data_IF_241976797585
#
_entry.id   IF_241976797585
#
_cell.length_a   1.000
_cell.length_b   1.000
_cell.length_c   1.000
_cell.angle_alpha   90.00
_cell.angle_beta   90.00
_cell.angle_gamma   90.00
#
_symmetry.space_group_name_H-M   'P 1'
#
loop_
_entity.id
_entity.type
_entity.pdbx_description
1 polymer ?
#
# COMPACT_ATOMS: atom_id res chain seq x y z
N UNK A 1 16.57 -13.89 -19.98
CA UNK A 1 15.68 -14.01 -19.14
C UNK A 1 14.51 -13.20 -18.80
N UNK A 2 13.46 -13.53 -18.43
CA UNK A 2 12.02 -12.55 -18.58
C UNK A 2 11.45 -12.26 -17.18
N UNK A 3 12.07 -10.56 -16.87
CA UNK A 3 11.64 -9.51 -16.18
C UNK A 3 10.55 -9.86 -15.64
N UNK A 4 10.47 -10.36 -14.28
CA UNK A 4 9.14 -10.65 -13.62
C UNK A 4 8.79 -8.98 -12.77
N UNK A 5 7.88 -8.58 -13.32
CA UNK A 5 7.07 -7.28 -12.92
C UNK A 5 5.41 -7.57 -12.16
N UNK A 6 5.96 -7.05 -10.63
CA UNK A 6 5.07 -7.04 -9.80
C UNK A 6 4.37 -5.72 -9.25
N UNK A 7 3.09 -5.78 -9.59
CA UNK A 7 2.11 -4.08 -9.36
C UNK A 7 1.51 -4.38 -7.75
N UNK A 8 1.85 -3.35 -6.96
CA UNK A 8 1.73 -3.42 -5.52
C UNK A 8 1.05 -1.95 -5.61
N UNK A 9 0.01 -2.26 -5.09
CA UNK A 9 -0.92 -1.16 -4.87
C UNK A 9 -0.72 -0.58 -2.72
N UNK A 10 -0.26 0.64 -2.82
CA UNK A 10 0.18 1.73 -1.88
C UNK A 10 -1.16 2.48 -1.54
N UNK A 11 -1.89 2.15 -0.31
CA UNK A 11 -3.15 2.58 0.15
C UNK A 11 -3.24 2.78 1.41
N UNK A 12 -4.46 3.56 2.08
CA UNK A 12 -4.56 3.69 3.12
C UNK A 12 -4.97 5.09 3.83
N UNK A 13 -5.12 5.37 5.03
CA UNK A 13 -5.93 6.95 5.59
C UNK A 13 -4.68 8.16 4.90
N UNK A 14 -5.95 9.40 4.79
CA UNK A 14 -4.94 10.34 4.57
C UNK A 14 -3.59 10.32 5.28
N UNK A 15 -2.79 11.27 4.55
CA UNK A 15 -0.99 11.45 5.53
C UNK A 15 -0.63 10.20 6.69
N UNK A 16 -1.27 9.33 6.38
CA UNK A 16 -0.44 7.66 6.82
C UNK A 16 0.88 7.59 6.65
N UNK A 17 1.33 8.18 5.39
CA UNK A 17 2.65 7.55 5.15
C UNK A 17 3.08 7.09 3.83
N UNK A 18 1.99 6.99 2.96
CA UNK A 18 1.83 6.24 1.51
C UNK A 18 2.91 6.58 0.72
N UNK A 19 2.77 8.11 -0.24
CA UNK A 19 3.77 8.94 -0.49
C UNK A 19 5.31 8.76 0.50
N UNK A 20 5.36 8.44 1.37
CA UNK A 20 6.86 8.51 2.16
C UNK A 20 7.55 7.04 1.80
N UNK A 21 6.40 5.74 1.78
CA UNK A 21 6.97 4.74 1.97
C UNK A 21 7.34 4.36 0.25
N UNK A 22 6.52 4.91 -0.65
CA UNK A 22 6.74 4.80 -2.57
C UNK A 22 8.32 5.87 -2.29
N UNK A 23 8.32 7.12 -2.10
CA UNK A 23 9.83 7.91 -2.09
C UNK A 23 10.74 7.22 -1.26
N UNK A 24 10.63 6.62 -0.13
CA UNK A 24 11.70 5.92 0.65
C UNK A 24 12.40 4.65 0.15
N UNK A 25 11.68 3.99 -0.82
CA UNK A 25 12.02 2.69 -1.75
C UNK A 25 12.01 2.77 -3.46
N UNK A 26 11.69 3.80 -3.85
CA UNK A 26 11.77 4.47 -5.46
C UNK A 26 13.09 4.51 -5.64
N UNK A 27 13.67 3.56 -6.57
CA UNK A 27 15.22 3.71 -7.60
C UNK A 27 14.77 4.60 -8.66
N UNK A 28 13.61 5.06 -8.81
CA UNK A 28 13.57 6.18 -10.01
C UNK A 28 12.35 7.56 -9.23
N UNK A 29 12.96 8.39 -10.04
CA UNK A 29 12.28 10.07 -9.49
C UNK A 29 10.80 9.59 -8.88
N UNK A 30 9.82 9.80 -7.91
CA UNK A 30 8.76 9.65 -7.62
C UNK A 30 8.11 10.48 -8.60
N UNK A 31 7.10 9.85 -9.11
CA UNK A 31 5.91 10.98 -9.96
C UNK A 31 5.08 11.17 -8.97
N UNK A 32 4.70 12.60 -8.58
CA UNK A 32 3.82 12.60 -8.03
C UNK A 32 2.87 13.75 -8.95
N UNK A 33 1.43 13.57 -9.16
CA UNK A 33 0.86 14.01 -9.28
C UNK A 33 0.06 15.14 -8.30
N UNK A 34 -0.01 15.64 -7.80
CA UNK A 34 -0.38 16.66 -6.53
C UNK A 34 -0.48 18.21 -7.75
N UNK A 35 -1.60 17.53 -7.98
CA UNK A 35 -2.31 19.55 -8.27
C UNK A 35 -2.75 20.09 -7.22
N UNK A 36 -2.37 20.87 -6.73
CA UNK A 36 -2.56 22.17 -6.11
C UNK A 36 -4.07 22.72 -6.07
N UNK A 37 -5.55 22.26 -5.99
CA UNK A 37 -6.57 22.62 -6.11
C UNK A 37 -6.73 23.84 -5.49
N UNK A 38 -6.68 24.91 -6.09
CA UNK A 38 -6.69 26.17 -5.32
C UNK A 38 -8.20 26.32 -6.35
N UNK A 39 -9.27 26.36 -5.46
CA UNK A 39 -10.87 26.48 -5.65
C UNK A 39 -10.79 27.57 -5.52
N UNK A 40 -11.73 28.70 -6.37
CA UNK A 40 -12.58 29.83 -6.13
C UNK A 40 -13.37 29.09 -7.09
N UNK A 41 -14.82 28.53 -6.22
CA UNK A 41 -16.16 28.51 -6.36
C UNK A 41 -16.69 29.56 -7.94
N UNK A 42 -16.99 28.56 -8.93
CA UNK A 42 -17.51 28.66 -10.15
C UNK A 42 -16.86 28.84 -11.14
N UNK A 43 -16.98 27.77 -11.93
CA UNK A 43 -17.35 27.35 -13.08
C UNK A 43 -17.18 25.72 -13.58
N UNK A 44 -18.03 25.14 -13.77
CA UNK A 44 -18.56 23.75 -14.09
C UNK A 44 -17.69 23.31 -15.50
N UNK A 45 -16.68 22.57 -14.98
CA UNK A 45 -15.66 21.55 -15.70
C UNK A 45 -14.91 21.18 -14.84
N UNK A 46 -15.18 20.05 -14.09
CA UNK A 46 -14.60 18.96 -13.22
C UNK A 46 -13.48 18.39 -14.26
N UNK A 47 -12.26 18.60 -14.48
CA UNK A 47 -11.24 17.80 -14.58
C UNK A 47 -10.54 17.29 -13.40
N UNK A 48 -11.10 16.27 -12.86
CA UNK A 48 -10.50 16.06 -11.83
C UNK A 48 -9.22 15.40 -11.79
N UNK A 49 -8.42 15.83 -12.17
CA UNK A 49 -7.09 15.19 -12.20
C UNK A 49 -6.99 14.51 -10.76
N UNK A 50 -6.33 12.98 -11.20
CA UNK A 50 -6.16 12.15 -9.95
C UNK A 50 -4.93 12.18 -9.70
N UNK A 51 -4.59 12.65 -8.54
CA UNK A 51 -2.72 12.50 -7.87
C UNK A 51 -2.97 11.33 -7.59
N UNK A 52 -2.14 10.41 -8.40
CA UNK A 52 -1.23 8.97 -8.08
C UNK A 52 0.20 9.16 -7.85
N UNK A 53 0.86 8.34 -6.42
CA UNK A 53 2.31 8.35 -6.76
C UNK A 53 2.52 7.14 -7.42
N UNK A 54 3.52 7.61 -8.01
CA UNK A 54 4.13 6.02 -9.08
C UNK A 54 5.91 5.42 -8.61
N UNK A 55 6.10 4.70 -8.26
CA UNK A 55 7.38 4.50 -8.43
C UNK A 55 7.68 3.06 -8.67
N UNK A 56 9.18 2.98 -8.53
CA UNK A 56 9.85 1.65 -9.16
C UNK A 56 10.90 1.18 -8.13
N UNK A 57 10.94 -0.59 -7.79
CA UNK A 57 11.81 -1.15 -7.40
C UNK A 57 12.48 -1.80 -7.88
N UNK A 58 13.93 -2.20 -7.96
CA UNK A 58 14.33 -3.47 -8.58
C UNK A 58 15.16 -4.45 -7.93
N UNK A 59 14.69 -5.45 -7.65
CA UNK A 59 15.54 -6.41 -6.74
C UNK A 59 17.07 -6.51 -7.12
N UNK A 60 17.61 -6.11 -5.89
CA UNK A 60 19.14 -6.64 -6.27
C UNK A 60 19.67 -7.67 -7.21
N UNK A 61 20.07 -7.79 -8.01
CA UNK A 61 20.82 -9.34 -8.21
C UNK A 61 19.46 -10.04 -8.94
N UNK A 62 18.41 -9.97 -9.05
CA UNK A 62 17.38 -10.49 -9.85
C UNK A 62 16.49 -9.67 -11.17
N UNK A 63 15.91 -10.03 -11.71
CA UNK A 63 15.04 -9.16 -12.72
C UNK A 63 13.90 -9.01 -12.19
N UNK A 64 13.52 -9.38 -10.64
CA UNK A 64 12.17 -9.12 -9.70
C UNK A 64 12.08 -7.56 -10.19
N UNK A 65 11.10 -6.82 -10.72
CA UNK A 65 10.68 -5.73 -10.27
C UNK A 65 9.32 -4.80 -9.52
N UNK A 66 9.15 -4.34 -8.95
CA UNK A 66 8.10 -3.74 -8.20
C UNK A 66 7.93 -2.11 -8.51
N UNK A 67 6.23 -2.63 -9.36
CA UNK A 67 5.55 -0.85 -9.37
C UNK A 67 5.03 -0.47 -8.38
N UNK A 68 5.14 0.43 -7.79
CA UNK A 68 4.09 0.90 -6.71
C UNK A 68 3.23 2.00 -7.09
N UNK A 69 2.12 2.05 -7.14
CA UNK A 69 1.06 2.50 -7.29
C UNK A 69 0.65 3.13 -5.71
N UNK A 70 0.67 4.24 -6.08
CA UNK A 70 0.19 5.12 -4.19
C UNK A 70 -1.54 5.86 -4.63
N UNK A 71 -2.58 5.49 -3.60
CA UNK A 71 -3.41 6.59 -4.33
C UNK A 71 -3.76 7.36 -3.13
N UNK A 72 -4.76 8.28 -3.67
CA UNK A 72 -5.12 9.02 -2.84
C UNK A 72 -5.24 8.99 -1.52
N UNK A 73 -5.51 8.99 -0.48
CA UNK A 73 -5.66 9.00 0.89
C UNK A 73 -7.55 9.28 1.34
N UNK A 74 -8.07 10.09 0.35
CA UNK A 74 -9.37 10.58 0.36
C UNK A 74 -10.59 9.63 -0.19
N UNK A 75 -11.45 10.00 0.60
CA UNK A 75 -12.62 8.44 0.10
C UNK A 75 -13.16 8.49 -1.27
N UNK A 76 -13.44 10.11 -1.65
CA UNK A 76 -13.65 10.12 -3.13
C UNK A 76 -13.11 9.55 -4.37
N UNK A 77 -12.29 8.66 -3.59
CA UNK A 77 -10.63 8.23 -4.45
C UNK A 77 -10.99 6.86 -4.78
N UNK A 78 -12.11 6.02 -3.92
CA UNK A 78 -12.12 4.89 -3.79
C UNK A 78 -12.75 3.87 -5.34
N UNK A 79 -12.90 4.64 -5.90
CA UNK A 79 -13.19 4.30 -7.48
C UNK A 79 -12.01 3.81 -8.11
N UNK A 80 -10.70 4.53 -7.71
CA UNK A 80 -9.31 3.81 -8.50
C UNK A 80 -8.99 2.67 -8.04
N UNK A 81 -9.18 2.06 -6.82
CA UNK A 81 -8.83 0.74 -6.43
C UNK A 81 -9.95 0.03 -7.18
N UNK A 82 -10.84 0.10 -7.40
CA UNK A 82 -11.60 -0.32 -8.80
C UNK A 82 -11.15 -0.62 -10.31
N UNK A 83 -10.49 0.41 -10.40
CA UNK A 83 -9.59 0.11 -11.65
C UNK A 83 -8.52 -0.72 -11.62
N UNK A 84 -7.85 -0.69 -10.78
CA UNK A 84 -6.47 -1.45 -10.41
C UNK A 84 -6.80 -2.79 -9.79
N UNK A 85 -8.04 -3.32 -9.51
CA UNK A 85 -8.72 -4.40 -9.09
C UNK A 85 -8.46 -5.88 -10.06
N UNK A 86 -8.01 -5.66 -11.47
CA UNK A 86 -7.49 -6.72 -12.15
C UNK A 86 -6.45 -6.91 -12.15
N UNK A 87 -5.66 -5.91 -11.85
CA UNK A 87 -3.89 -6.21 -11.99
C UNK A 87 -3.16 -5.48 -11.12
N UNK A 88 -3.48 -5.91 -9.63
CA UNK A 88 -2.63 -5.75 -8.17
C UNK A 88 -2.06 -7.10 -7.83
N UNK A 89 -1.03 -7.36 -7.60
CA UNK A 89 -0.26 -8.84 -7.12
C UNK A 89 -0.28 -8.71 -5.78
N UNK A 90 -0.48 -7.39 -4.78
CA UNK A 90 -0.16 -7.29 -3.19
C UNK A 90 -0.89 -6.08 -3.25
N UNK A 91 -1.18 -5.54 -1.68
CA UNK A 91 -1.65 -4.40 -0.91
C UNK A 91 -0.70 -4.17 -0.36
N UNK A 92 -0.14 -3.13 0.02
CA UNK A 92 0.40 -2.39 1.13
C UNK A 92 -0.48 -1.36 1.56
N UNK A 93 -1.17 -2.06 2.60
CA UNK A 93 -2.15 -0.32 3.40
C UNK A 93 -1.23 -0.02 4.52
N UNK A 94 -1.02 0.99 4.00
CA UNK A 94 -0.01 2.14 5.60
C UNK A 94 -0.97 2.58 6.14
N UNK A 95 -0.64 2.45 7.77
CA UNK A 95 -1.56 2.83 8.65
C UNK A 95 -0.79 4.27 9.82
N UNK A 96 -0.97 4.96 10.06
CA UNK A 96 -0.16 5.69 11.24
C UNK A 96 -1.00 5.36 12.52
N UNK A 97 -0.14 4.81 13.24
CA UNK A 97 -0.15 4.32 14.46
C UNK A 97 -0.60 5.45 15.60
N UNK A 98 -0.07 6.67 15.41
CA UNK A 98 -0.33 8.14 16.03
C UNK A 98 -1.86 8.59 15.74
N UNK A 99 -2.22 8.50 14.34
CA UNK A 99 -3.68 8.83 14.01
C UNK A 99 -4.37 8.27 14.49
N UNK A 100 -5.14 7.98 15.89
CA UNK A 100 -6.12 7.14 16.35
C UNK A 100 -7.51 7.45 15.91
N UNK A 101 -7.41 8.80 15.63
CA UNK A 101 -9.00 9.26 14.63
C UNK A 101 -9.22 8.24 13.81
N UNK A 102 -8.26 8.10 12.68
CA UNK A 102 -8.46 7.99 11.59
C UNK A 102 -8.39 6.26 11.43
N UNK A 103 -8.28 5.50 12.38
CA UNK A 103 -8.07 4.15 12.52
C UNK A 103 -9.54 3.27 12.37
N UNK A 104 -10.75 4.04 12.67
CA UNK A 104 -11.71 3.48 12.87
C UNK A 104 -12.51 3.68 10.74
N UNK A 105 -12.38 5.10 10.18
CA UNK A 105 -12.59 4.80 8.72
C UNK A 105 -11.03 3.50 8.14
N UNK A 106 -9.91 3.48 8.51
CA UNK A 106 -8.96 2.72 8.13
C UNK A 106 -9.25 1.54 8.08
N UNK A 107 -10.15 1.09 9.21
CA UNK A 107 -10.54 -0.33 9.05
C UNK A 107 -11.67 -0.89 8.33
N UNK A 108 -12.49 -0.11 7.74
CA UNK A 108 -13.72 0.08 7.33
C UNK A 108 -13.21 0.11 5.94
N UNK A 109 -11.97 0.70 5.35
CA UNK A 109 -11.60 0.17 3.89
C UNK A 109 -10.62 -0.76 3.87
N UNK A 110 -9.86 -1.35 4.76
CA UNK A 110 -9.19 -2.00 4.54
C UNK A 110 -9.86 -3.67 4.75
N UNK A 111 -10.91 -3.92 5.32
CA UNK A 111 -12.32 -4.85 5.07
C UNK A 111 -13.19 -5.10 3.88
N UNK A 112 -12.90 -3.92 3.27
CA UNK A 112 -13.21 -3.72 2.26
C UNK A 112 -12.06 -4.01 1.07
N UNK A 113 -11.12 -3.56 1.00
CA UNK A 113 -10.23 -3.98 0.33
C UNK A 113 -9.76 -5.31 0.29
N UNK A 114 -9.33 -6.23 1.49
CA UNK A 114 -9.14 -8.06 1.31
C UNK A 114 -10.88 -8.54 1.21
N UNK A 115 -11.93 -8.08 1.22
CA UNK A 115 -13.09 -8.72 1.02
C UNK A 115 -13.01 -8.57 -0.97
N UNK A 116 -12.64 -7.56 -1.53
CA UNK A 116 -12.55 -7.27 -2.66
C UNK A 116 -11.70 -7.33 -3.57
N UNK A 117 -10.32 -7.26 -3.12
CA UNK A 117 -8.90 -7.73 -3.96
C UNK A 117 -8.45 -9.53 -4.42
N UNK A 118 -9.17 -10.12 -3.02
CA UNK A 118 -8.41 -11.10 -3.02
C UNK A 118 -7.15 -11.11 -3.44
N UNK A 119 -6.25 -10.47 -3.48
CA UNK A 119 -4.92 -10.11 -2.82
C UNK A 119 -4.34 -10.55 -1.44
N UNK A 120 -2.40 -10.75 -1.64
CA UNK A 120 -2.18 -10.48 -0.68
C UNK A 120 -1.83 -9.47 0.37
N UNK A 121 -2.14 -9.29 1.45
CA UNK A 121 -1.88 -7.40 1.75
C UNK A 121 -0.99 -7.61 3.16
N UNK A 122 -0.37 -6.69 3.21
CA UNK A 122 0.83 -6.10 3.96
C UNK A 122 0.25 -4.84 4.83
N UNK A 123 -0.03 -5.05 5.99
CA UNK A 123 0.02 -3.98 6.75
C UNK A 123 0.91 -3.22 7.88
N UNK A 124 1.63 -2.02 7.20
CA UNK A 124 2.16 -1.12 7.41
C UNK A 124 2.25 -0.77 8.19
N UNK A 125 2.60 -0.32 9.44
CA UNK A 125 2.20 0.50 10.94
C UNK A 125 3.33 1.65 10.90
N UNK A 126 2.77 2.73 10.15
CA UNK A 126 4.30 3.68 10.49
C UNK A 126 3.73 4.51 11.67
N UNK A 127 5.45 4.74 12.29
CA UNK A 127 5.54 5.61 13.75
C UNK A 127 4.88 4.58 14.34
N UNK A 128 5.66 3.42 14.10
CA UNK A 128 5.54 2.51 15.08
C UNK A 128 6.70 1.76 15.02
N UNK A 129 7.59 1.21 16.51
CA UNK A 129 8.56 0.36 16.40
C UNK A 129 8.51 -0.97 16.92
N UNK A 130 7.31 -1.36 17.26
CA UNK A 130 6.87 -2.71 18.30
C UNK A 130 5.41 -3.46 17.35
N UNK A 131 6.64 -4.68 17.49
CA UNK A 131 5.28 -5.45 16.53
C UNK A 131 4.72 -5.82 17.40
N UNK A 132 4.35 -5.87 18.31
CA UNK A 132 3.12 -6.48 19.28
C UNK A 132 2.25 -5.31 19.16
N UNK A 133 2.72 -4.20 19.30
CA UNK A 133 1.57 -2.58 19.31
C UNK A 133 0.98 -2.54 17.68
N UNK A 134 1.66 -3.01 16.76
CA UNK A 134 1.74 -3.00 15.14
C UNK A 134 0.18 -3.49 14.99
N UNK A 135 0.47 -5.36 15.64
CA UNK A 135 -0.26 -6.16 15.06
C UNK A 135 -1.82 -5.73 16.16
N UNK A 136 -1.70 -5.33 17.02
CA UNK A 136 -2.87 -5.10 18.31
C UNK A 136 -3.39 -3.95 17.28
N UNK A 137 -2.79 -2.99 16.64
CA UNK A 137 -3.57 -1.99 15.56
C UNK A 137 -4.42 -2.68 15.09
N UNK A 138 -3.15 -3.24 13.67
CA UNK A 138 -3.86 -4.43 12.58
C UNK A 138 -4.93 -5.07 12.68
N UNK A 139 -5.05 -5.67 14.14
CA UNK A 139 -6.11 -6.57 14.45
C UNK A 139 -7.12 -5.76 15.17
N UNK A 140 -7.22 -4.44 15.22
CA UNK A 140 -8.44 -3.28 15.93
C UNK A 140 -8.69 -2.97 14.62
N UNK A 141 -8.09 -2.80 13.40
CA UNK A 141 -8.59 -2.55 11.87
C UNK A 141 -9.38 -3.74 11.30
N UNK A 142 -9.04 -4.86 11.70
CA UNK A 142 -9.91 -6.10 10.83
C UNK A 142 -8.57 -6.61 10.27
N UNK A 143 -7.46 -6.69 10.38
CA UNK A 143 -6.87 -7.53 9.85
C UNK A 143 -6.98 -9.37 10.13
N UNK A 144 -7.08 -10.32 9.65
CA UNK A 144 -6.72 -11.75 9.52
C UNK A 144 -5.02 -12.03 10.26
N UNK A 145 -5.96 -13.10 10.89
CA UNK A 145 -4.99 -13.81 11.54
C UNK A 145 -3.89 -14.30 10.09
N UNK A 146 -2.55 -14.12 9.55
CA UNK A 146 -2.30 -14.86 8.49
C UNK A 146 -1.34 -13.32 8.11
N UNK A 147 -2.32 -12.12 7.76
CA UNK A 147 -1.78 -11.18 7.31
C UNK A 147 -0.37 -10.48 7.62
N UNK A 148 0.58 -10.35 6.77
CA UNK A 148 1.95 -9.51 7.53
C UNK A 148 1.48 -7.99 7.87
N UNK A 149 2.53 -7.97 9.05
CA UNK A 149 2.20 -6.64 9.83
C UNK A 149 3.59 -6.29 9.92
N UNK A 150 3.94 -5.33 9.73
CA UNK A 150 5.27 -4.61 9.66
C UNK A 150 5.27 -3.20 10.38
N UNK A 151 5.61 -3.00 11.44
CA UNK A 151 6.09 -1.69 12.24
C UNK A 151 7.49 -0.69 11.82
N UNK A 152 7.13 0.20 10.98
CA UNK A 152 7.90 1.06 10.29
C UNK A 152 7.79 2.42 10.70
N UNK A 153 8.65 3.16 10.24
CA UNK A 153 9.30 5.01 10.71
C UNK A 153 9.45 5.03 8.95
N UNK A 154 8.48 4.96 8.29
CA UNK A 154 8.67 5.65 6.59
C UNK A 154 9.34 6.72 6.56
N UNK A 155 9.65 7.65 7.25
CA UNK A 155 10.78 8.51 7.33
C UNK A 155 12.32 8.17 7.11
N UNK A 156 12.52 7.27 7.05
CA UNK A 156 14.20 6.33 7.52
C UNK A 156 13.59 5.54 5.79
N UNK A 157 14.78 5.86 5.28
CA UNK A 157 14.55 4.75 4.02
C UNK A 157 14.60 2.94 4.51
N UNK A 158 15.51 2.59 5.31
CA UNK A 158 15.85 1.37 5.90
C UNK A 158 14.40 1.12 6.30
N UNK A 159 13.78 1.25 6.93
CA UNK A 159 12.43 1.08 7.04
C UNK A 159 11.24 0.91 6.63
N UNK A 160 11.52 1.72 5.25
CA UNK A 160 10.90 1.57 4.25
C UNK A 160 11.39 -0.07 3.43
N UNK A 161 12.26 -0.01 3.27
CA UNK A 161 13.02 -1.47 2.87
C UNK A 161 12.88 -2.90 3.71
N UNK A 162 12.53 -2.60 4.56
CA UNK A 162 11.36 -3.99 5.43
C UNK A 162 10.42 -4.02 5.16
N UNK A 163 9.42 -2.96 4.98
CA UNK A 163 8.37 -3.20 4.66
C UNK A 163 8.05 -3.68 3.01
N UNK A 164 9.49 -3.27 1.93
CA UNK A 164 9.53 -3.97 0.62
C UNK A 164 9.79 -5.24 0.54
N UNK A 165 10.72 -5.92 2.02
CA UNK A 165 11.29 -7.47 2.11
C UNK A 165 9.53 -8.18 2.40
N UNK A 166 9.17 -7.18 3.33
CA UNK A 166 7.45 -8.09 4.09
C UNK A 166 6.96 -8.64 2.64
N UNK A 167 6.77 -7.45 1.51
CA UNK A 167 5.88 -7.39 0.06
C UNK A 167 6.60 -8.74 -0.76
N UNK A 168 7.72 -8.78 -0.52
CA UNK A 168 8.10 -9.84 -1.34
C UNK A 168 7.67 -11.29 -0.60
N UNK A 169 8.19 -11.21 0.19
CA UNK A 169 8.02 -12.83 1.01
C UNK A 169 6.64 -13.28 1.01
N UNK A 170 5.26 -11.96 1.24
CA UNK A 170 4.04 -12.39 1.30
C UNK A 170 3.53 -12.69 -0.19
N UNK A 171 4.46 -12.05 -1.11
CA UNK A 171 4.29 -12.80 -2.71
C UNK A 171 5.00 -14.23 -3.19
N UNK A 172 6.11 -14.20 -2.29
CA UNK A 172 6.16 -15.66 -3.24
C UNK A 172 5.53 -16.54 -1.67
N UNK A 173 5.46 -16.36 -0.76
CA UNK A 173 4.17 -17.17 -0.44
C UNK A 173 2.93 -17.14 -1.15
N UNK A 174 2.08 -16.33 -1.56
CA UNK A 174 0.83 -16.85 -2.47
C UNK A 174 1.46 -17.17 -4.02
N UNK A 175 2.61 -17.27 -3.86
CA UNK A 175 2.94 -18.41 -5.58
C UNK A 175 3.13 -20.05 -4.98
N UNK A 176 3.40 -20.07 -4.01
CA UNK A 176 3.32 -21.73 -3.49
C UNK A 176 2.28 -22.40 -3.86
N UNK A 177 2.02 -23.47 -4.39
CA UNK A 177 1.06 -24.29 -4.44
C UNK A 177 0.63 -24.62 -3.44
N UNK A 178 -1.03 -24.56 -2.71
CA UNK A 178 -0.94 -24.64 -1.68
C UNK A 178 -1.29 -26.08 -2.12
N UNK A 179 -0.81 -27.38 -0.86
CA UNK A 179 -1.01 -28.39 -0.42
C UNK A 179 -1.50 -29.49 -0.87
N UNK A 180 -2.99 -28.67 -0.80
CA UNK A 180 -4.11 -29.21 -1.25
C UNK A 180 -4.66 -29.48 -2.61
N UNK A 181 -3.95 -28.38 -3.52
CA UNK A 181 -4.02 -28.87 -5.16
C UNK A 181 -3.17 -30.18 -5.13
N UNK A 182 -3.00 -31.05 -4.76
CA UNK A 182 -1.59 -32.08 -5.01
C UNK A 182 -2.40 -33.58 -4.75
N UNK A 183 -3.59 -33.50 -4.34
CA UNK A 183 -4.20 -34.59 -3.75
C UNK A 183 -5.67 -35.29 -4.68
#
# INVERSE_FOLDING_TARGET
MSTEVFKILVTGPFAAGKTSLIQSVSQTPVISTDVVTSGDESDVKSHTTVAMDFGTYQLAGDDTRLLLFGTPGQARFRFMTNILKGDVDVVAFVVDAEATETHAAAGVELRALLRDLRVPAVIAVNRCDDLTAARRIARSLGALDGEAVVPCQLIDPDSGREVVVEILLTLLASMEPTEAEVA
#
